data_IF_400414694091
#
_entry.id   IF_400414694091
#
_cell.length_a   1.000
_cell.length_b   1.000
_cell.length_c   1.000
_cell.angle_alpha   90.00
_cell.angle_beta   90.00
_cell.angle_gamma   90.00
#
_symmetry.space_group_name_H-M   'P 1'
#
loop_
_entity.id
_entity.type
_entity.pdbx_description
1 polymer ?
#
# COMPACT_ATOMS: atom_id res chain seq x y z
N UNK A 1 20.14 27.30 14.02
CA UNK A 1 20.74 27.61 13.03
C UNK A 1 19.94 26.64 11.68
N UNK A 2 20.55 25.56 12.04
CA UNK A 2 20.22 24.35 11.02
C UNK A 2 18.23 24.56 10.84
N UNK A 3 17.64 24.55 11.74
CA UNK A 3 16.21 24.17 11.66
C UNK A 3 15.52 25.73 10.85
N UNK A 4 16.52 26.72 10.98
CA UNK A 4 15.68 28.02 10.03
C UNK A 4 16.18 27.89 9.28
N UNK A 5 16.54 27.11 8.65
CA UNK A 5 16.71 26.57 6.56
C UNK A 5 16.56 25.28 6.32
N UNK A 6 15.93 24.13 6.97
CA UNK A 6 15.09 23.66 6.54
C UNK A 6 13.71 23.67 6.36
N UNK A 7 13.06 24.86 7.31
CA UNK A 7 11.81 25.12 6.98
C UNK A 7 12.03 25.91 5.26
N UNK A 8 12.63 27.04 5.12
CA UNK A 8 13.15 27.46 4.04
C UNK A 8 13.46 26.21 2.22
N UNK A 9 14.26 25.24 2.89
CA UNK A 9 14.21 23.93 1.86
C UNK A 9 12.48 23.45 1.71
N UNK A 10 12.30 23.15 2.70
CA UNK A 10 10.95 22.46 2.95
C UNK A 10 9.92 23.47 1.32
N UNK A 11 9.76 24.38 1.94
CA UNK A 11 8.69 25.29 1.61
C UNK A 11 9.29 25.72 0.21
N UNK A 12 10.50 26.04 -0.21
CA UNK A 12 10.50 25.50 -1.89
C UNK A 12 10.90 24.11 -2.50
N UNK A 13 11.07 23.56 -1.96
CA UNK A 13 10.62 21.90 -2.58
C UNK A 13 9.04 21.69 -2.87
N UNK A 14 7.84 21.97 -1.44
CA UNK A 14 6.77 22.22 -2.10
C UNK A 14 6.51 23.28 -2.68
N UNK A 15 6.45 24.50 -2.99
CA UNK A 15 6.42 25.53 -4.30
C UNK A 15 6.98 24.78 -5.54
N UNK A 16 7.95 24.52 -5.32
CA UNK A 16 8.39 23.25 -6.86
C UNK A 16 7.89 22.05 -7.43
N UNK A 17 7.11 21.55 -6.28
CA UNK A 17 6.38 20.64 -6.57
C UNK A 17 4.94 20.91 -7.09
N UNK A 18 4.80 21.93 -6.85
CA UNK A 18 3.13 22.77 -7.14
C UNK A 18 3.22 23.40 -8.54
N UNK A 19 4.64 23.86 -8.81
CA UNK A 19 5.08 24.47 -10.21
C UNK A 19 5.26 23.93 -11.42
N UNK A 20 5.85 22.64 -10.80
CA UNK A 20 6.32 21.30 -11.46
C UNK A 20 5.37 20.48 -11.52
N UNK A 21 4.13 20.66 -11.49
CA UNK A 21 2.81 20.06 -11.18
C UNK A 21 3.07 18.79 -12.22
N UNK A 22 3.43 18.80 -13.07
CA UNK A 22 3.38 17.63 -14.10
C UNK A 22 4.24 16.67 -13.96
N UNK A 23 5.43 16.69 -13.73
CA UNK A 23 6.75 15.95 -12.72
C UNK A 23 6.53 15.05 -11.14
N UNK A 24 5.80 16.42 -11.08
CA UNK A 24 5.03 16.04 -9.16
C UNK A 24 4.25 14.69 -9.65
N UNK A 25 3.41 14.65 -10.66
CA UNK A 25 2.11 13.91 -10.57
C UNK A 25 2.47 13.02 -11.62
N UNK A 26 3.83 12.90 -12.03
CA UNK A 26 4.25 11.88 -12.96
C UNK A 26 5.12 10.83 -11.62
N UNK A 27 5.87 11.19 -10.86
CA UNK A 27 7.07 10.92 -9.42
C UNK A 27 5.56 10.10 -8.54
N UNK A 28 4.44 10.92 -8.83
CA UNK A 28 3.16 10.33 -7.50
C UNK A 28 2.58 8.63 -8.32
N UNK A 29 2.97 8.63 -9.30
CA UNK A 29 1.97 7.83 -10.40
C UNK A 29 2.98 6.97 -10.23
N UNK A 30 3.86 6.73 -10.80
CA UNK A 30 5.25 6.05 -10.64
C UNK A 30 5.81 5.39 -8.68
N UNK A 31 5.14 6.06 -8.09
CA UNK A 31 5.39 5.53 -6.74
C UNK A 31 4.45 4.78 -6.41
N UNK A 32 2.92 5.27 -6.72
CA UNK A 32 2.07 4.61 -7.32
C UNK A 32 1.90 2.82 -7.80
N UNK A 33 2.77 2.98 -8.87
CA UNK A 33 2.93 2.27 -9.50
C UNK A 33 3.68 0.94 -9.02
N UNK A 34 4.97 1.32 -8.19
CA UNK A 34 5.89 0.73 -7.40
C UNK A 34 4.83 -0.07 -5.67
N UNK A 35 3.77 0.97 -5.54
CA UNK A 35 2.89 0.22 -4.29
C UNK A 35 2.09 -0.50 -4.79
N UNK A 36 1.17 -0.73 -5.70
CA UNK A 36 0.74 -1.99 -6.79
C UNK A 36 1.40 -3.23 -7.06
N UNK A 37 2.47 -3.07 -7.55
CA UNK A 37 3.32 -3.84 -7.83
C UNK A 37 3.72 -4.53 -6.69
N UNK A 38 4.10 -4.12 -5.48
CA UNK A 38 4.29 -4.48 -4.26
C UNK A 38 3.23 -5.27 -3.46
N UNK A 39 1.98 -4.39 -4.03
CA UNK A 39 1.11 -5.51 -3.34
C UNK A 39 0.68 -6.89 -4.61
N UNK A 40 1.10 -6.93 -5.88
CA UNK A 40 1.21 -7.87 -6.67
C UNK A 40 1.73 -8.89 -6.37
N UNK A 41 2.95 -8.49 -6.23
CA UNK A 41 4.20 -9.62 -5.84
C UNK A 41 4.20 -10.03 -4.11
N UNK A 42 3.43 -9.28 -3.37
CA UNK A 42 3.10 -9.63 -1.84
C UNK A 42 1.34 -10.73 -2.62
N UNK A 43 0.34 -10.53 -3.21
CA UNK A 43 -0.16 -11.46 -3.60
C UNK A 43 0.23 -12.67 -4.52
N UNK A 44 0.97 -12.50 -5.23
CA UNK A 44 1.81 -13.17 -5.84
C UNK A 44 2.48 -15.11 -4.51
N UNK A 45 2.97 -14.19 -3.77
CA UNK A 45 3.52 -14.85 -2.66
C UNK A 45 2.40 -15.73 -2.25
N UNK A 46 1.33 -15.04 -1.86
CA UNK A 46 0.63 -15.46 -1.17
C UNK A 46 -0.65 -17.04 -1.77
N UNK A 47 -0.26 -16.87 -3.38
CA UNK A 47 -0.65 -18.01 -4.12
C UNK A 47 -0.27 -18.91 -4.06
N UNK A 48 1.46 -18.62 -4.49
CA UNK A 48 1.94 -19.93 -4.28
C UNK A 48 2.24 -20.54 -2.61
N UNK A 49 2.20 -19.66 -1.51
CA UNK A 49 2.02 -20.41 -0.37
C UNK A 49 0.83 -21.16 -0.20
N UNK A 50 -0.58 -20.50 -1.08
CA UNK A 50 -1.78 -21.56 -0.97
C UNK A 50 -1.67 -23.03 -1.59
N UNK A 51 -1.13 -22.81 -3.17
CA UNK A 51 -0.35 -24.08 -3.95
C UNK A 51 0.37 -24.91 -3.14
N UNK A 52 1.53 -24.54 -2.66
CA UNK A 52 2.12 -25.07 -1.61
C UNK A 52 1.78 -26.33 -0.54
N UNK A 53 0.99 -25.09 0.04
CA UNK A 53 -0.12 -26.04 1.25
C UNK A 53 -1.31 -26.63 0.47
N UNK A 54 -1.75 -26.71 -0.59
CA UNK A 54 -3.03 -27.48 -1.34
C UNK A 54 -1.85 -28.94 -1.89
N UNK A 55 -0.82 -28.79 -2.72
CA UNK A 55 -0.06 -29.61 -2.62
C UNK A 55 0.39 -30.65 -1.92
N UNK A 56 0.79 -29.95 -0.44
CA UNK A 56 1.35 -30.73 1.01
C UNK A 56 0.15 -31.50 1.32
N UNK A 57 -0.68 -30.57 1.54
CA UNK A 57 -2.34 -31.42 1.88
C UNK A 57 -2.97 -32.98 0.94
N UNK A 58 -2.56 -32.79 -0.08
CA UNK A 58 -2.42 -33.52 -1.15
C UNK A 58 -1.73 -34.64 -1.04
N UNK A 59 -0.77 -34.63 -1.13
CA UNK A 59 0.64 -35.35 -0.78
C UNK A 59 0.28 -36.54 0.71
N UNK A 60 0.32 -35.87 1.83
CA UNK A 60 0.27 -36.21 2.99
C UNK A 60 -1.04 -37.10 3.93
N UNK A 61 -2.08 -36.50 2.65
CA UNK A 61 -3.18 -37.27 2.90
C UNK A 61 -3.61 -38.31 1.99
N UNK A 62 -2.82 -38.71 0.66
CA UNK A 62 -3.26 -39.18 0.08
C UNK A 62 -4.24 -39.72 -0.62
N UNK A 63 -5.23 -38.16 -0.63
CA UNK A 63 -6.58 -38.27 -0.96
C UNK A 63 -7.41 -39.28 -1.90
N UNK A 64 -6.49 -39.39 -2.73
CA UNK A 64 -6.92 -39.87 -4.06
C UNK A 64 -6.88 -41.33 -3.57
N UNK A 65 -6.12 -41.97 -3.26
CA UNK A 65 -6.04 -43.71 -2.11
C UNK A 65 -6.96 -43.48 -1.40
N UNK A 66 -6.90 -42.66 -0.44
CA UNK A 66 -8.02 -42.93 0.48
C UNK A 66 -9.66 -42.65 0.23
N UNK A 67 -9.81 -42.21 -0.97
CA UNK A 67 -11.46 -41.86 -1.34
C UNK A 67 -11.52 -43.13 -2.26
N UNK A 68 -10.66 -43.84 -3.02
CA UNK A 68 -11.11 -44.82 -3.87
C UNK A 68 -11.15 -45.90 -2.73
N UNK A 69 -10.30 -45.57 -1.76
CA UNK A 69 -10.36 -47.19 -0.60
C UNK A 69 -11.84 -46.77 0.11
N UNK A 70 -12.30 -45.96 0.35
CA UNK A 70 -13.31 -45.34 1.36
C UNK A 70 -14.80 -45.48 0.48
N UNK A 71 -14.62 -44.94 -0.77
CA UNK A 71 -15.78 -44.96 -1.58
C UNK A 71 -16.09 -45.85 -3.05
N UNK A 72 -15.09 -46.84 -3.23
CA UNK A 72 -15.37 -47.94 -3.96
C UNK A 72 -15.42 -47.75 -5.54
N UNK A 73 -15.61 -46.27 -5.93
CA UNK A 73 -15.74 -45.95 -6.49
C UNK A 73 -14.45 -45.77 -7.83
N UNK A 74 -15.97 -45.81 -9.10
CA UNK A 74 -14.70 -45.64 -10.41
C UNK A 74 -13.95 -44.07 -10.40
N UNK A 75 -12.99 -44.53 -11.38
CA UNK A 75 -11.75 -43.71 -11.25
C UNK A 75 -12.16 -41.64 -11.42
N UNK A 76 -13.18 -41.90 -12.17
CA UNK A 76 -14.29 -40.32 -12.69
C UNK A 76 -14.47 -39.73 -11.36
N UNK A 77 -15.34 -40.98 -10.29
CA UNK A 77 -16.26 -40.27 -9.28
C UNK A 77 -14.98 -39.68 -8.16
N UNK A 78 -14.35 -40.32 -8.22
CA UNK A 78 -12.96 -39.75 -7.13
C UNK A 78 -12.34 -38.56 -7.15
N UNK A 79 -12.24 -38.32 -8.74
CA UNK A 79 -11.97 -37.05 -9.05
C UNK A 79 -12.65 -35.88 -8.62
N UNK A 80 -13.82 -36.24 -8.75
CA UNK A 80 -15.05 -34.72 -8.90
C UNK A 80 -15.35 -34.39 -7.61
N UNK A 81 -14.90 -35.98 -6.33
CA UNK A 81 -15.11 -35.44 -4.83
C UNK A 81 -13.86 -34.91 -4.33
N UNK A 82 -12.54 -34.90 -5.14
CA UNK A 82 -10.84 -34.18 -4.67
C UNK A 82 -10.97 -32.71 -5.17
N UNK A 83 -12.27 -32.39 -6.22
CA UNK A 83 -12.41 -31.29 -6.60
C UNK A 83 -13.04 -30.83 -5.86
N UNK A 84 -14.50 -30.93 -5.24
CA UNK A 84 -15.24 -30.22 -4.49
C UNK A 84 -14.49 -30.30 -2.89
N UNK A 85 -13.72 -31.45 -2.52
CA UNK A 85 -12.66 -30.86 -0.85
C UNK A 85 -11.72 -29.54 -1.69
N UNK A 86 -11.33 -29.74 -2.68
CA UNK A 86 -10.23 -28.68 -2.77
C UNK A 86 -11.00 -26.83 -2.78
N UNK A 87 -12.10 -27.27 -3.64
CA UNK A 87 -12.93 -26.37 -3.65
C UNK A 87 -13.42 -25.73 -2.28
N UNK A 88 -14.02 -26.64 -1.60
CA UNK A 88 -14.23 -26.33 0.28
C UNK A 88 -13.09 -25.55 0.45
N UNK A 89 -11.66 -26.25 0.95
CA UNK A 89 -10.43 -25.67 1.56
C UNK A 89 -10.24 -24.32 0.98
N UNK A 90 -10.29 -23.84 -0.54
CA UNK A 90 -10.12 -22.50 -0.89
C UNK A 90 -11.38 -21.83 -0.54
N UNK A 91 -12.30 -21.79 -0.47
CA UNK A 91 -13.56 -21.54 -0.18
C UNK A 91 -13.42 -21.01 1.60
N UNK A 92 -13.29 -21.63 2.23
CA UNK A 92 -12.57 -21.63 3.96
C UNK A 92 -11.58 -20.96 4.13
N UNK A 93 -10.33 -20.92 3.20
CA UNK A 93 -9.31 -19.34 2.89
C UNK A 93 -9.95 -18.12 2.66
N UNK A 94 -10.62 -18.09 1.70
CA UNK A 94 -10.68 -17.02 1.11
C UNK A 94 -12.20 -16.32 2.06
N UNK A 95 -12.72 -16.90 2.94
CA UNK A 95 -13.65 -16.06 4.02
C UNK A 95 -13.10 -16.22 4.73
N UNK A 96 -11.90 -16.50 5.13
CA UNK A 96 -10.71 -16.34 6.96
C UNK A 96 -9.82 -14.80 6.06
N UNK A 97 -9.84 -14.68 5.02
CA UNK A 97 -8.76 -14.16 4.28
C UNK A 97 -9.82 -12.39 4.47
N UNK A 98 -11.26 -12.54 3.98
CA UNK A 98 -11.86 -11.75 3.59
C UNK A 98 -12.46 -10.84 5.01
N UNK A 99 -11.87 -11.95 6.10
CA UNK A 99 -12.23 -11.23 7.80
C UNK A 99 -10.97 -10.46 8.53
N UNK A 100 -9.72 -11.02 7.75
CA UNK A 100 -8.49 -10.30 8.23
C UNK A 100 -8.56 -9.02 7.29
N UNK A 101 -8.87 -8.76 5.92
CA UNK A 101 -8.45 -7.60 4.93
C UNK A 101 -9.23 -6.12 5.73
N UNK A 102 -9.94 -6.18 6.45
CA UNK A 102 -11.14 -5.05 7.01
C UNK A 102 -10.49 -4.63 8.19
N UNK A 103 -9.66 -5.71 9.05
CA UNK A 103 -8.76 -5.14 10.36
C UNK A 103 -7.73 -4.77 9.87
N UNK A 104 -7.01 -4.83 9.15
CA UNK A 104 -5.66 -4.58 8.61
C UNK A 104 -6.02 -3.14 7.95
N UNK A 105 -7.13 -2.90 6.82
CA UNK A 105 -6.86 -1.68 6.71
C UNK A 105 -7.62 -0.49 7.73
N UNK A 106 -8.89 -1.46 8.40
CA UNK A 106 -8.85 -0.60 9.34
C UNK A 106 -7.79 -0.15 10.45
N UNK A 107 -6.36 -0.75 10.35
CA UNK A 107 -5.75 -0.20 11.69
C UNK A 107 -5.12 0.74 10.96
N UNK A 108 -4.40 0.09 9.10
CA UNK A 108 -3.96 1.25 8.57
C UNK A 108 -4.46 2.34 8.32
N UNK A 109 -5.96 2.59 8.43
CA UNK A 109 -6.52 3.90 7.96
C UNK A 109 -6.56 4.98 9.19
N UNK A 110 -6.77 4.02 10.69
CA UNK A 110 -6.15 4.74 11.46
C UNK A 110 -4.84 5.51 11.72
N UNK A 111 -3.51 4.87 11.76
CA UNK A 111 -2.30 4.77 11.54
C UNK A 111 -2.15 6.31 11.13
N UNK A 112 -2.77 6.32 9.48
CA UNK A 112 -2.71 7.10 8.54
C UNK A 112 -3.65 8.71 9.56
N UNK A 113 -4.59 8.53 9.84
CA UNK A 113 -5.30 9.70 10.49
C UNK A 113 -5.10 10.31 11.52
N UNK A 114 -3.83 9.28 12.63
CA UNK A 114 -3.55 9.83 13.58
C UNK A 114 -2.64 10.28 13.32
N UNK A 115 -1.56 10.03 11.91
CA UNK A 115 -0.30 10.70 11.69
C UNK A 115 -0.49 12.04 11.03
N UNK A 116 -1.73 11.90 10.09
CA UNK A 116 -2.37 13.45 9.63
C UNK A 116 -2.50 14.07 10.87
N UNK A 117 -3.28 13.95 11.62
CA UNK A 117 -3.74 14.68 12.20
C UNK A 117 -2.59 15.48 13.00
N UNK A 118 -2.03 14.57 13.37
CA UNK A 118 -0.62 14.93 14.76
C UNK A 118 0.08 15.89 13.77
N UNK A 119 0.90 15.74 12.20
CA UNK A 119 1.11 16.49 11.22
C UNK A 119 0.48 17.98 11.45
N UNK A 120 -0.66 18.42 10.95
CA UNK A 120 -1.32 19.19 10.66
C UNK A 120 -1.42 19.96 11.83
N UNK A 121 -1.41 19.62 13.20
CA UNK A 121 -1.48 20.41 14.37
C UNK A 121 -0.28 20.72 14.31
N UNK A 122 1.03 20.22 14.46
CA UNK A 122 2.63 20.66 14.07
C UNK A 122 2.45 21.78 13.49
N UNK A 123 2.36 21.43 12.11
CA UNK A 123 2.24 22.81 11.29
C UNK A 123 1.66 23.84 11.66
N UNK A 124 0.36 23.77 11.96
CA UNK A 124 -0.67 24.92 12.49
C UNK A 124 0.26 25.58 13.33
N UNK A 125 0.65 24.65 14.93
CA UNK A 125 1.36 25.63 15.83
C UNK A 125 2.75 26.19 15.39
N UNK A 126 3.51 25.53 14.54
CA UNK A 126 4.54 25.85 14.16
C UNK A 126 4.32 27.19 13.46
N UNK A 127 3.50 27.79 12.49
CA UNK A 127 2.64 29.07 11.93
C UNK A 127 2.65 30.01 12.56
N UNK A 128 1.78 29.64 13.83
CA UNK A 128 1.27 30.04 14.83
C UNK A 128 2.92 30.92 15.90
N UNK A 129 3.64 30.08 15.85
CA UNK A 129 4.91 30.44 16.72
C UNK A 129 5.81 31.48 15.31
N UNK A 130 5.73 31.27 14.41
CA UNK A 130 6.75 31.88 13.43
C UNK A 130 6.41 33.36 13.53
N UNK A 131 7.57 34.47 13.93
CA UNK A 131 7.47 35.58 13.75
C UNK A 131 7.32 36.40 12.35
N UNK A 132 6.52 37.87 12.71
CA UNK A 132 6.19 38.48 10.89
C UNK A 132 7.55 38.25 9.86
N UNK A 133 8.42 38.43 10.61
CA UNK A 133 9.85 38.90 10.19
C UNK A 133 10.27 37.59 9.03
N UNK A 134 9.91 35.97 9.86
CA UNK A 134 9.78 35.16 9.25
C UNK A 134 9.22 34.11 8.22
N UNK A 135 7.88 35.00 8.83
CA UNK A 135 6.68 34.47 7.61
C UNK A 135 6.92 35.22 6.42
N UNK A 136 7.77 36.82 6.37
CA UNK A 136 8.05 37.30 5.25
C UNK A 136 9.10 36.14 4.26
N UNK A 137 10.23 36.13 5.33
CA UNK A 137 11.29 35.31 4.35
C UNK A 137 10.67 33.98 3.72
N UNK A 138 9.88 33.02 4.74
CA UNK A 138 9.19 32.04 3.87
C UNK A 138 8.39 32.90 2.53
N UNK A 139 7.69 33.57 2.44
CA UNK A 139 6.87 34.08 1.47
C UNK A 139 7.88 34.80 0.08
N UNK A 140 8.96 35.36 0.96
CA UNK A 140 9.94 36.08 -0.60
C UNK A 140 10.33 34.50 -0.95
N UNK A 141 11.07 33.72 -0.35
CA UNK A 141 11.79 32.71 -0.68
C UNK A 141 10.05 31.84 -1.58
N UNK A 142 9.20 31.67 -1.29
CA UNK A 142 7.79 30.94 -2.46
C UNK A 142 7.82 31.17 -3.69
N UNK A 143 7.96 33.02 -3.57
CA UNK A 143 7.71 33.48 -4.95
C UNK A 143 9.34 33.55 -5.51
N UNK A 144 10.11 33.59 -4.80
CA UNK A 144 11.80 33.49 -5.43
C UNK A 144 11.89 32.13 -6.32
N UNK A 145 11.22 31.51 -5.76
CA UNK A 145 11.32 29.77 -6.14
C UNK A 145 10.11 29.70 -7.27
N UNK A 146 9.22 30.22 -7.28
CA UNK A 146 7.88 29.89 -7.97
C UNK A 146 8.42 30.56 -9.44
N UNK A 147 9.00 31.85 -9.56
CA UNK A 147 9.85 32.64 -10.35
C UNK A 147 10.37 31.73 -11.26
N UNK A 148 11.47 30.93 -10.72
CA UNK A 148 12.40 30.51 -11.40
C UNK A 148 11.98 29.04 -11.72
N UNK A 149 11.50 28.52 -11.31
CA UNK A 149 10.71 27.04 -11.51
C UNK A 149 9.70 27.62 -12.76
N UNK A 150 8.90 28.44 -13.17
CA UNK A 150 8.17 28.77 -14.04
C UNK A 150 8.85 28.74 -15.31
N UNK A 151 10.20 29.34 -15.37
CA UNK A 151 10.71 29.13 -16.30
C UNK A 151 11.65 27.78 -17.20
N UNK A 152 11.52 26.44 -15.79
CA UNK A 152 11.47 25.31 -16.34
C UNK A 152 10.12 24.74 -17.00
N UNK A 153 9.07 25.77 -16.58
CA UNK A 153 7.59 24.65 -17.02
C UNK A 153 7.38 25.88 -18.42
N UNK A 154 7.28 26.45 -18.90
CA UNK A 154 8.00 27.09 -20.19
C UNK A 154 8.34 26.49 -21.26
#
# INVERSE_FOLDING_TARGET
MIRKNLDLIIVGFVVLAIVMYDVTLELLGELMHLVFEGFHVAFEYVELGIEEAVELVFHVLDVGEIIEYLFESDRHGSQVVTFYILVTIAWFGFYRLSKLVPRLWASFKQMLLNTWVRRKTELELYWLSLTIRDKVTIAFTAVAVAYIASFFVM
#
